data_IF_494378909756
#
_entry.id   IF_494378909756
#
_cell.length_a   1.000
_cell.length_b   1.000
_cell.length_c   1.000
_cell.angle_alpha   90.00
_cell.angle_beta   90.00
_cell.angle_gamma   90.00
#
_symmetry.space_group_name_H-M   'P 1'
#
loop_
_entity.id
_entity.type
_entity.pdbx_description
1 polymer ?
#
# COMPACT_ATOMS: atom_id res chain seq x y z
N UNK A 1 0.67 -34.33 -8.34
CA UNK A 1 1.15 -33.24 -9.80
C UNK A 1 2.56 -33.09 -9.18
N UNK A 2 3.55 -33.07 -9.47
CA UNK A 2 5.06 -32.68 -9.59
C UNK A 2 4.85 -31.32 -9.57
N UNK A 3 4.91 -30.30 -8.21
CA UNK A 3 5.33 -28.96 -8.59
C UNK A 3 6.50 -28.44 -9.53
N UNK A 4 6.57 -27.42 -9.97
CA UNK A 4 7.96 -27.33 -10.37
C UNK A 4 8.67 -26.69 -9.55
N UNK A 5 10.54 -27.43 -9.86
CA UNK A 5 10.66 -26.28 -8.29
C UNK A 5 11.35 -25.04 -9.35
N UNK A 6 10.96 -23.86 -7.73
CA UNK A 6 11.58 -22.78 -8.55
C UNK A 6 12.79 -22.11 -9.32
N UNK A 7 13.01 -21.38 -10.02
CA UNK A 7 14.38 -20.95 -10.70
C UNK A 7 14.79 -20.36 -9.44
N UNK A 8 16.33 -20.23 -9.43
CA UNK A 8 17.19 -19.35 -8.44
C UNK A 8 16.75 -17.97 -8.07
N UNK A 9 15.99 -17.41 -9.25
CA UNK A 9 15.41 -15.93 -9.23
C UNK A 9 14.49 -16.34 -8.36
N UNK A 10 13.63 -16.57 -8.25
CA UNK A 10 12.53 -16.95 -8.13
C UNK A 10 13.01 -17.51 -6.24
N UNK A 11 13.81 -18.22 -5.76
CA UNK A 11 14.25 -18.33 -4.45
C UNK A 11 14.45 -17.47 -4.24
N UNK A 12 15.48 -16.54 -5.11
CA UNK A 12 16.13 -14.78 -4.17
C UNK A 12 14.99 -14.17 -4.07
N UNK A 13 13.80 -14.05 -4.64
CA UNK A 13 12.88 -12.98 -4.21
C UNK A 13 11.84 -13.68 -3.18
N UNK A 14 11.78 -15.60 -3.24
CA UNK A 14 11.07 -15.77 -1.27
C UNK A 14 11.94 -15.61 -0.42
N UNK A 15 13.17 -15.41 -0.53
CA UNK A 15 14.20 -15.40 0.51
C UNK A 15 14.25 -13.70 0.64
N UNK A 16 14.14 -12.91 -0.02
CA UNK A 16 13.91 -11.38 0.17
C UNK A 16 12.54 -11.24 0.83
N UNK A 17 11.75 -11.68 0.29
CA UNK A 17 10.23 -11.73 1.04
C UNK A 17 10.42 -11.81 2.55
N UNK A 18 11.05 -13.03 3.19
CA UNK A 18 11.17 -13.45 4.71
C UNK A 18 11.76 -13.10 4.96
N UNK A 19 13.23 -12.06 4.47
CA UNK A 19 13.59 -11.15 5.16
C UNK A 19 13.47 -10.21 5.64
N UNK A 20 12.23 -9.49 4.73
CA UNK A 20 11.94 -8.44 4.46
C UNK A 20 10.67 -8.18 5.58
N UNK A 21 9.68 -8.95 5.48
CA UNK A 21 8.59 -9.56 6.33
C UNK A 21 8.52 -10.09 7.39
N UNK A 22 9.52 -11.02 7.36
CA UNK A 22 10.28 -11.93 8.99
C UNK A 22 10.98 -11.13 9.60
N UNK A 23 12.29 -10.67 9.56
CA UNK A 23 13.49 -10.74 10.21
C UNK A 23 13.66 -9.20 10.47
N UNK A 24 13.68 -8.61 9.41
CA UNK A 24 13.64 -7.03 9.08
C UNK A 24 12.42 -6.18 10.29
N UNK A 25 11.45 -6.66 10.19
CA UNK A 25 10.39 -5.51 11.32
C UNK A 25 10.87 -6.08 12.50
N UNK A 26 11.75 -6.94 13.07
CA UNK A 26 12.07 -7.38 14.53
C UNK A 26 13.37 -6.44 14.84
N UNK A 27 14.67 -6.33 13.50
CA UNK A 27 14.80 -5.25 13.83
C UNK A 27 14.93 -3.86 14.31
N UNK A 28 13.49 -3.03 13.49
CA UNK A 28 12.87 -1.86 13.52
C UNK A 28 12.04 -2.11 14.65
N UNK A 29 11.61 -2.95 15.17
CA UNK A 29 10.91 -3.22 16.73
C UNK A 29 11.77 -3.18 17.61
N UNK A 30 13.21 -3.44 17.66
CA UNK A 30 14.22 -3.26 19.01
C UNK A 30 14.71 -2.46 18.93
N UNK A 31 14.92 -1.43 18.16
CA UNK A 31 15.00 0.44 17.80
C UNK A 31 13.80 0.85 18.23
N UNK A 32 12.66 0.42 18.36
CA UNK A 32 11.42 1.04 18.54
C UNK A 32 11.13 1.28 19.68
N UNK A 33 11.64 -0.37 20.65
CA UNK A 33 11.23 -0.43 21.65
C UNK A 33 12.40 0.16 22.57
N UNK A 34 13.07 0.19 22.42
CA UNK A 34 14.52 1.37 23.40
C UNK A 34 13.96 2.61 22.70
N UNK A 35 13.06 3.55 22.11
CA UNK A 35 13.00 4.77 22.21
C UNK A 35 11.45 4.64 22.84
N UNK A 36 10.98 4.02 22.53
CA UNK A 36 9.47 3.65 22.99
C UNK A 36 9.53 2.27 23.77
N UNK A 37 9.47 2.54 25.44
CA UNK A 37 9.82 1.08 25.77
C UNK A 37 7.90 0.75 26.09
N UNK A 38 7.82 -1.04 25.81
CA UNK A 38 6.73 -1.38 25.87
C UNK A 38 5.79 -1.79 26.70
N UNK A 39 6.37 -1.32 27.70
CA UNK A 39 5.33 -0.96 29.30
C UNK A 39 4.74 0.06 28.96
N UNK A 40 5.61 1.40 28.58
CA UNK A 40 5.21 2.34 28.84
C UNK A 40 4.52 3.31 27.67
N UNK A 41 4.27 2.40 26.63
CA UNK A 41 4.25 2.52 25.26
C UNK A 41 2.91 3.20 25.03
N UNK A 42 1.88 3.24 25.71
CA UNK A 42 0.61 3.54 25.56
C UNK A 42 0.55 4.91 25.90
N UNK A 43 1.53 5.61 27.35
CA UNK A 43 1.54 6.88 27.72
C UNK A 43 2.37 7.58 26.99
N UNK A 44 3.33 6.73 26.09
CA UNK A 44 4.27 7.72 25.48
C UNK A 44 3.47 8.04 23.99
N UNK A 45 2.74 7.10 23.64
CA UNK A 45 1.56 7.13 22.43
C UNK A 45 1.07 8.63 22.59
N UNK A 46 0.15 8.47 23.83
CA UNK A 46 -0.73 9.48 24.72
C UNK A 46 -0.04 11.15 24.73
N UNK A 47 0.77 11.07 24.61
CA UNK A 47 2.22 12.21 25.04
C UNK A 47 2.11 12.84 23.74
N UNK A 48 2.12 12.01 22.59
CA UNK A 48 2.42 12.33 20.92
C UNK A 48 1.28 12.30 20.47
N UNK A 49 0.41 12.82 20.66
CA UNK A 49 -1.49 12.41 20.31
C UNK A 49 -1.58 13.43 18.90
N UNK A 50 -0.73 15.04 19.36
CA UNK A 50 -1.46 16.23 18.26
C UNK A 50 -0.58 15.64 16.87
N UNK A 51 0.62 15.07 16.87
CA UNK A 51 1.72 14.70 15.80
C UNK A 51 1.04 13.81 15.40
N UNK A 52 0.57 12.54 15.91
CA UNK A 52 0.22 11.49 15.31
C UNK A 52 -1.50 11.63 15.12
N UNK A 53 -2.01 12.78 15.36
CA UNK A 53 -3.40 13.48 14.59
C UNK A 53 -3.20 13.93 13.38
N UNK A 54 -1.88 15.10 13.63
CA UNK A 54 -1.69 15.52 12.10
C UNK A 54 -1.27 14.53 11.15
N UNK A 55 -0.14 13.47 11.54
CA UNK A 55 0.29 12.67 10.59
C UNK A 55 -1.46 11.17 10.02
N UNK A 56 -1.73 11.34 10.76
CA UNK A 56 -3.38 10.42 10.09
C UNK A 56 -4.09 11.59 9.41
N UNK A 57 -4.36 12.94 9.45
CA UNK A 57 -4.57 14.05 8.74
C UNK A 57 -3.97 13.66 7.45
N UNK A 58 -2.70 13.58 7.25
CA UNK A 58 -1.25 14.14 6.49
C UNK A 58 -1.76 12.46 5.36
N UNK A 59 -2.80 11.53 5.62
CA UNK A 59 -2.76 10.12 5.33
C UNK A 59 -1.34 9.14 5.92
N UNK A 60 -0.37 9.47 6.62
CA UNK A 60 0.77 9.28 6.65
C UNK A 60 0.37 7.96 7.58
N UNK A 61 -0.48 7.93 8.35
CA UNK A 61 -1.21 6.60 9.38
C UNK A 61 -2.41 6.27 8.95
N UNK A 62 -2.95 5.15 8.44
CA UNK A 62 -4.52 4.82 8.22
C UNK A 62 -5.20 4.36 9.65
N UNK A 63 -6.41 4.61 8.86
CA UNK A 63 -7.38 3.86 10.43
C UNK A 63 -7.09 2.80 10.74
N UNK A 64 -6.79 1.67 9.95
CA UNK A 64 -5.47 0.48 10.27
C UNK A 64 -4.89 0.75 11.93
N UNK A 65 -3.90 1.42 11.51
CA UNK A 65 -2.61 1.73 11.94
C UNK A 65 -3.23 2.69 13.40
N UNK A 66 -4.16 3.16 12.98
CA UNK A 66 -4.75 4.12 13.69
C UNK A 66 -5.70 3.63 15.37
N UNK A 67 -6.53 2.43 14.82
CA UNK A 67 -6.42 1.47 15.73
C UNK A 67 -5.56 0.81 16.62
N UNK A 68 -4.84 1.02 15.96
CA UNK A 68 -3.26 -0.30 16.88
C UNK A 68 -2.89 0.84 17.80
N UNK A 69 -2.84 2.28 17.64
CA UNK A 69 -2.16 3.06 18.42
C UNK A 69 -3.20 3.56 19.55
N UNK A 70 -4.20 3.52 18.54
CA UNK A 70 -5.69 4.31 20.10
C UNK A 70 -6.33 2.95 20.27
N UNK A 71 -6.28 1.77 20.37
CA UNK A 71 -7.26 0.69 20.59
C UNK A 71 -8.50 0.98 21.42
N UNK A 72 -9.40 0.10 21.70
CA UNK A 72 -10.44 -0.13 22.27
C UNK A 72 -10.36 -0.66 23.72
N UNK A 73 -10.66 0.29 24.56
CA UNK A 73 -11.03 -0.27 26.22
C UNK A 73 -10.83 -1.49 26.22
N UNK A 74 -10.70 -2.88 27.09
CA UNK A 74 -9.61 -2.50 28.05
C UNK A 74 -8.78 -2.85 27.08
N UNK A 75 -8.05 -2.96 25.77
CA UNK A 75 -6.90 -3.02 24.86
C UNK A 75 -5.85 -1.92 25.25
N UNK A 76 -4.29 -2.21 24.94
CA UNK A 76 -3.49 -1.26 25.19
C UNK A 76 -3.00 -1.64 23.70
N UNK A 77 -1.96 -0.25 23.38
CA UNK A 77 -0.87 -0.66 22.23
C UNK A 77 0.32 -1.75 23.05
N UNK A 78 0.71 -2.16 21.52
CA UNK A 78 1.44 -3.48 21.20
C UNK A 78 2.40 -3.13 20.26
N UNK A 79 3.54 -2.80 20.21
CA UNK A 79 4.67 -2.85 19.03
C UNK A 79 4.53 -3.91 18.39
N UNK A 80 4.58 -5.19 19.12
CA UNK A 80 4.37 -6.54 18.45
C UNK A 80 3.72 -6.42 17.19
N UNK A 81 2.02 -6.11 17.51
CA UNK A 81 0.73 -6.02 16.30
C UNK A 81 1.45 -4.47 15.26
N UNK A 82 2.80 -3.76 15.22
CA UNK A 82 2.54 -3.02 14.63
C UNK A 82 3.37 -3.45 13.41
N UNK A 83 2.82 -3.31 11.65
CA UNK A 83 3.99 -3.60 11.41
C UNK A 83 4.96 -2.19 10.54
N UNK A 84 6.14 -3.10 9.74
CA UNK A 84 7.50 -2.49 9.87
C UNK A 84 7.30 -0.57 9.29
N UNK A 85 6.20 -0.13 8.77
CA UNK A 85 6.24 0.53 7.83
C UNK A 85 5.03 1.60 9.61
N UNK A 86 4.52 1.31 9.79
CA UNK A 86 4.00 2.16 11.18
C UNK A 86 5.37 2.48 12.00
N UNK A 87 6.00 1.39 12.34
CA UNK A 87 7.35 1.24 13.20
C UNK A 87 8.58 2.62 12.81
N UNK A 88 8.77 2.25 11.45
CA UNK A 88 9.50 3.45 10.82
C UNK A 88 8.80 4.90 10.58
N UNK A 89 7.37 5.15 10.66
CA UNK A 89 6.30 6.74 10.30
C UNK A 89 6.87 6.68 11.39
N UNK A 90 6.33 6.12 12.87
CA UNK A 90 6.71 6.53 14.13
C UNK A 90 7.76 7.16 14.30
N UNK A 91 8.94 6.16 14.40
CA UNK A 91 10.35 6.30 14.52
C UNK A 91 11.05 7.70 13.94
N UNK A 92 10.86 8.14 12.65
CA UNK A 92 11.21 9.35 11.70
C UNK A 92 10.38 10.73 12.25
N UNK A 93 9.19 10.48 13.16
CA UNK A 93 8.54 11.52 12.84
C UNK A 93 8.26 12.02 14.16
N UNK A 94 8.41 11.03 15.75
CA UNK A 94 7.94 11.47 16.91
C UNK A 94 9.66 11.45 17.77
N UNK A 95 10.77 10.96 17.46
CA UNK A 95 11.90 10.87 17.94
C UNK A 95 12.79 11.92 17.00
N UNK A 96 13.96 12.36 17.59
CA UNK A 96 14.83 13.20 17.17
C UNK A 96 15.75 12.65 16.45
N UNK A 97 15.48 11.47 15.30
CA UNK A 97 16.52 10.89 14.49
C UNK A 97 16.49 11.99 13.21
N UNK A 98 17.87 12.03 13.19
CA UNK A 98 18.63 13.15 11.77
C UNK A 98 17.94 12.03 10.51
N UNK A 99 17.35 12.62 9.71
CA UNK A 99 16.87 12.36 8.83
C UNK A 99 18.52 11.58 7.71
N UNK A 100 18.55 10.85 6.76
CA UNK A 100 19.67 10.55 5.92
C UNK A 100 19.52 11.50 4.74
N UNK A 101 20.89 11.68 4.12
CA UNK A 101 21.40 12.53 3.61
C UNK A 101 20.65 13.51 2.29
N UNK A 102 19.81 12.58 1.94
CA UNK A 102 18.89 12.14 1.11
C UNK A 102 17.27 11.96 1.32
N UNK A 103 16.74 12.27 2.35
CA UNK A 103 15.81 11.83 3.19
C UNK A 103 15.16 10.37 2.93
N UNK A 104 13.98 10.06 3.98
CA UNK A 104 13.68 8.36 3.75
C UNK A 104 13.10 7.62 2.69
N UNK A 105 13.00 8.29 1.77
CA UNK A 105 12.55 7.76 0.06
C UNK A 105 13.48 7.43 -0.69
N UNK A 106 14.72 8.24 -0.19
CA UNK A 106 16.24 7.35 -1.40
C UNK A 106 16.77 6.32 -0.65
N UNK A 107 17.16 5.57 -1.75
CA UNK A 107 18.37 4.58 -0.87
C UNK A 107 19.29 5.34 -0.48
N UNK A 108 20.07 5.39 0.60
CA UNK A 108 21.16 6.18 1.13
C UNK A 108 22.41 5.38 0.66
N UNK A 109 23.30 6.28 0.90
CA UNK A 109 24.71 5.61 0.27
C UNK A 109 25.46 4.00 1.65
N UNK A 110 25.89 3.46 1.37
CA UNK A 110 26.52 2.43 1.56
C UNK A 110 27.22 2.71 2.75
N UNK A 111 28.21 3.94 2.78
CA UNK A 111 29.00 4.83 3.76
C UNK A 111 27.92 5.43 5.06
N UNK A 112 26.48 5.97 4.38
CA UNK A 112 25.75 6.32 5.58
C UNK A 112 24.83 5.15 6.62
N UNK A 113 25.44 4.81 7.89
CA UNK A 113 24.95 3.45 8.67
C UNK A 113 24.85 4.46 9.83
N UNK A 114 23.47 5.34 9.82
CA UNK A 114 22.87 5.79 10.85
C UNK A 114 21.24 5.10 11.15
N UNK A 115 21.21 4.93 12.12
CA UNK A 115 19.81 4.24 12.53
C UNK A 115 18.50 4.92 11.33
N UNK A 116 18.40 6.18 10.84
CA UNK A 116 17.81 6.84 10.08
C UNK A 116 17.99 6.54 8.45
N UNK A 117 19.54 5.85 8.62
CA UNK A 117 19.72 5.47 7.08
C UNK A 117 19.33 4.30 6.78
N UNK A 118 19.55 3.27 7.83
CA UNK A 118 19.02 1.92 8.28
C UNK A 118 17.76 1.64 8.01
N UNK A 119 17.04 2.24 8.60
CA UNK A 119 15.39 3.01 8.24
C UNK A 119 14.85 2.82 6.85
N UNK A 120 15.55 3.91 6.04
CA UNK A 120 15.72 4.37 5.15
C UNK A 120 15.86 3.17 4.23
N UNK A 121 16.64 2.19 4.59
CA UNK A 121 17.45 1.00 3.49
C UNK A 121 16.10 -0.10 3.56
N UNK A 122 15.44 -0.21 4.82
CA UNK A 122 14.76 -1.59 4.70
C UNK A 122 13.48 -0.85 3.92
N UNK A 123 12.97 0.39 4.07
CA UNK A 123 11.68 0.82 3.79
C UNK A 123 12.12 0.77 1.92
N UNK A 124 13.47 1.02 1.70
CA UNK A 124 13.44 0.94 0.14
C UNK A 124 13.05 -0.06 -0.53
N UNK A 125 14.17 -1.37 -0.14
CA UNK A 125 14.26 -2.42 -0.65
C UNK A 125 12.69 -3.34 -0.39
N UNK A 126 12.03 -2.89 0.62
CA UNK A 126 10.67 -3.34 1.13
C UNK A 126 9.48 -2.83 0.03
N UNK A 127 9.95 -1.38 -0.46
CA UNK A 127 8.76 -0.91 -1.64
C UNK A 127 9.37 -1.51 -3.23
N UNK A 128 10.64 -1.70 -3.31
CA UNK A 128 11.15 -2.38 -4.53
C UNK A 128 10.74 -3.98 -4.53
N UNK A 129 10.51 -4.37 -3.36
CA UNK A 129 10.00 -5.89 -3.50
C UNK A 129 8.35 -5.92 -4.04
N UNK A 130 7.91 -5.10 -3.60
CA UNK A 130 5.92 -4.88 -3.17
C UNK A 130 6.00 -4.49 -4.95
N UNK A 131 6.86 -4.21 -5.51
CA UNK A 131 6.93 -2.95 -6.98
C UNK A 131 7.44 -4.33 -7.48
N UNK A 132 7.68 -5.22 -7.37
CA UNK A 132 8.50 -6.05 -8.18
C UNK A 132 7.69 -6.83 -9.06
N UNK A 133 7.10 -6.47 -10.11
CA UNK A 133 5.85 -7.44 -11.00
C UNK A 133 6.22 -8.59 -11.25
N UNK A 134 7.45 -9.78 -11.77
CA UNK A 134 7.75 -11.13 -12.04
C UNK A 134 8.22 -11.72 -11.20
N UNK A 135 8.21 -11.37 -9.77
CA UNK A 135 8.55 -12.22 -8.53
C UNK A 135 10.21 -12.85 -8.79
N UNK A 136 10.76 -12.31 -9.64
CA UNK A 136 12.28 -12.84 -10.00
C UNK A 136 13.40 -11.65 -9.40
N UNK A 137 14.44 -12.22 -8.32
CA UNK A 137 15.70 -11.68 -8.65
C UNK A 137 17.05 -11.72 -8.98
N UNK A 138 17.57 -11.15 -9.74
CA UNK A 138 18.65 -11.70 -10.31
C UNK A 138 19.76 -11.85 -9.15
N UNK A 139 20.78 -12.37 -9.16
CA UNK A 139 21.58 -12.99 -8.32
C UNK A 139 22.64 -11.88 -8.20
N UNK A 140 22.58 -10.65 -9.07
CA UNK A 140 23.87 -9.87 -8.38
C UNK A 140 23.06 -8.82 -7.62
N UNK A 141 22.12 -8.24 -7.93
CA UNK A 141 20.89 -7.42 -7.23
C UNK A 141 20.79 -8.24 -5.68
N UNK A 142 20.57 -9.76 -5.82
CA UNK A 142 20.33 -9.95 -4.65
C UNK A 142 20.93 -9.91 -3.78
N UNK A 143 22.77 -10.55 -3.97
CA UNK A 143 23.74 -10.23 -3.19
C UNK A 143 23.99 -9.22 -2.68
N UNK A 144 23.52 -8.26 -3.34
CA UNK A 144 24.43 -6.55 -2.91
C UNK A 144 22.94 -6.11 -2.18
N UNK A 145 21.82 -6.21 -2.33
CA UNK A 145 20.76 -5.79 -1.12
C UNK A 145 20.66 -6.69 0.03
N UNK A 146 21.21 -7.95 -0.04
CA UNK A 146 20.48 -8.93 0.91
C UNK A 146 21.92 -8.04 2.13
N UNK A 147 23.50 -8.13 1.73
CA UNK A 147 24.24 -7.34 2.51
C UNK A 147 23.84 -6.34 2.68
N UNK A 148 23.20 -5.27 1.96
CA UNK A 148 23.00 -3.90 2.65
C UNK A 148 21.63 -3.94 3.87
N UNK A 149 20.85 -4.93 3.48
CA UNK A 149 19.68 -5.01 4.61
C UNK A 149 20.17 -5.68 5.25
N UNK A 150 20.86 -6.72 5.69
CA UNK A 150 21.76 -7.52 6.55
C UNK A 150 22.30 -6.62 7.74
N UNK A 151 23.21 -5.92 7.42
CA UNK A 151 23.59 -4.80 7.41
C UNK A 151 22.94 -3.62 8.83
N UNK A 152 22.39 -3.37 7.77
CA UNK A 152 21.17 -2.50 8.94
C UNK A 152 20.25 -3.69 9.92
N UNK A 153 20.05 -4.65 9.64
CA UNK A 153 19.40 -5.41 10.58
C UNK A 153 20.15 -5.49 11.70
N UNK A 154 21.29 -5.48 11.64
CA UNK A 154 22.62 -6.31 12.74
C UNK A 154 22.73 -4.77 13.06
N UNK A 155 22.71 -3.62 12.80
CA UNK A 155 23.01 -2.45 13.48
C UNK A 155 22.05 -1.63 14.53
N UNK A 156 20.34 -2.22 13.23
CA UNK A 156 19.39 -1.89 14.60
C UNK A 156 19.20 -2.67 15.56
N UNK A 157 19.44 -3.99 15.15
CA UNK A 157 18.66 -5.37 16.38
C UNK A 157 19.92 -6.11 16.42
N UNK A 158 21.11 -6.30 16.61
CA UNK A 158 22.13 -6.86 17.13
C UNK A 158 22.46 -8.15 16.73
N UNK A 159 23.35 -8.52 17.03
CA UNK A 159 24.24 -10.16 16.41
C UNK A 159 23.44 -10.67 16.17
N UNK A 160 22.51 -11.33 17.06
CA UNK A 160 21.56 -12.40 17.15
C UNK A 160 20.54 -12.13 15.77
N UNK A 161 20.28 -11.54 15.45
CA UNK A 161 19.29 -11.37 14.38
C UNK A 161 20.38 -11.23 12.87
N UNK A 162 21.26 -11.05 12.82
CA UNK A 162 22.35 -11.22 12.02
C UNK A 162 22.49 -12.53 11.97
N UNK A 163 23.10 -13.01 12.95
CA UNK A 163 22.46 -14.80 12.66
C UNK A 163 21.34 -15.21 12.25
N UNK A 164 20.51 -14.91 12.38
CA UNK A 164 18.99 -15.31 12.00
C UNK A 164 19.22 -14.84 10.36
N UNK A 165 19.58 -13.76 10.02
CA UNK A 165 19.30 -13.79 8.41
C UNK A 165 20.64 -14.58 7.93
N UNK A 166 21.55 -15.23 8.28
CA UNK A 166 22.81 -15.92 7.61
C UNK A 166 22.20 -17.52 7.55
N UNK A 167 21.15 -17.81 8.71
CA UNK A 167 20.52 -18.97 8.42
C UNK A 167 19.50 -18.76 7.47
N UNK A 168 18.92 -17.72 7.82
CA UNK A 168 17.88 -17.70 6.04
C UNK A 168 18.39 -17.36 4.92
N UNK A 169 19.29 -17.28 5.11
CA UNK A 169 20.33 -17.39 3.46
C UNK A 169 20.62 -18.56 2.94
N UNK A 170 21.21 -19.52 3.71
CA UNK A 170 21.80 -20.82 3.65
C UNK A 170 20.19 -21.73 3.70
N UNK A 171 19.33 -21.92 4.25
CA UNK A 171 18.60 -22.62 4.95
C UNK A 171 17.85 -22.95 3.55
N UNK A 172 17.48 -24.80 3.69
CA UNK A 172 16.31 -24.77 2.26
C UNK A 172 15.15 -24.09 2.64
N UNK A 173 14.75 -23.97 1.39
CA UNK A 173 13.60 -23.53 1.96
C UNK A 173 12.55 -24.42 1.41
N UNK A 174 11.45 -24.78 2.97
CA UNK A 174 10.35 -25.75 2.36
C UNK A 174 9.28 -25.16 1.49
N UNK A 175 9.10 -25.90 0.57
CA UNK A 175 7.99 -26.51 -0.56
C UNK A 175 7.14 -25.36 -0.07
N UNK A 176 6.23 -25.45 0.72
CA UNK A 176 5.29 -24.45 1.62
C UNK A 176 5.02 -23.42 1.90
N UNK A 177 6.78 -23.08 1.95
CA UNK A 177 6.77 -21.19 2.09
C UNK A 177 7.02 -20.78 0.75
N UNK A 178 7.87 -21.41 0.19
CA UNK A 178 7.84 -21.13 -1.58
C UNK A 178 6.63 -20.86 -2.02
N UNK A 179 5.48 -21.85 -2.12
CA UNK A 179 4.01 -21.61 -2.58
C UNK A 179 3.68 -20.74 -2.19
N UNK A 180 3.60 -20.78 -0.87
CA UNK A 180 2.70 -19.56 -0.25
C UNK A 180 3.18 -18.63 -0.62
N UNK A 181 4.46 -17.90 -0.71
CA UNK A 181 4.91 -16.72 -1.11
C UNK A 181 4.55 -16.33 -2.49
N UNK A 182 4.62 -17.20 -3.56
CA UNK A 182 4.65 -16.85 -4.45
C UNK A 182 2.64 -17.12 -4.96
N UNK A 183 2.42 -17.71 -4.10
CA UNK A 183 0.78 -17.45 -4.30
C UNK A 183 0.20 -16.05 -3.95
N UNK A 184 0.85 -15.65 -2.57
CA UNK A 184 0.27 -14.45 -2.02
C UNK A 184 1.08 -13.62 -2.88
N UNK A 185 2.84 -13.86 -3.87
CA UNK A 185 2.60 -12.81 -4.99
C UNK A 185 1.70 -12.60 -5.94
N UNK A 186 1.22 -13.66 -6.52
CA UNK A 186 0.08 -13.92 -7.59
C UNK A 186 -1.38 -13.01 -7.46
N UNK A 187 -1.59 -13.72 -6.07
CA UNK A 187 -2.81 -12.80 -5.45
C UNK A 187 -3.13 -11.19 -5.34
N UNK A 188 -1.45 -10.75 -5.17
CA UNK A 188 -1.41 -9.57 -5.06
C UNK A 188 -1.09 -8.61 -6.26
N UNK A 189 -0.31 -9.73 -7.41
CA UNK A 189 -0.94 -8.82 -8.79
C UNK A 189 -2.24 -9.08 -9.32
N UNK A 190 -3.33 -9.78 -9.21
CA UNK A 190 -4.38 -10.09 -9.28
C UNK A 190 -5.36 -8.68 -8.97
N UNK A 191 -5.14 -8.62 -7.78
CA UNK A 191 -5.46 -7.57 -6.98
C UNK A 191 -5.21 -5.77 -7.42
N UNK A 192 -3.83 -6.03 -7.75
CA UNK A 192 -3.25 -4.29 -8.33
C UNK A 192 -4.24 -4.24 -10.13
N UNK A 193 -4.05 -5.39 -10.58
CA UNK A 193 -4.96 -5.16 -12.22
C UNK A 193 -6.70 -5.31 -11.87
N UNK A 194 -7.09 -5.90 -11.00
CA UNK A 194 -8.70 -5.42 -10.67
C UNK A 194 -8.72 -4.20 -10.74
N UNK A 195 -8.21 -3.67 -9.40
CA UNK A 195 -7.73 -2.20 -9.12
C UNK A 195 -8.16 -0.91 -10.13
N UNK A 196 -7.03 -1.51 -11.17
CA UNK A 196 -6.98 -0.81 -11.70
C UNK A 196 -7.97 -0.52 -13.56
N UNK A 197 -9.03 -2.02 -13.47
CA UNK A 197 -9.93 -2.15 -13.93
C UNK A 197 -11.06 -1.40 -13.36
N UNK A 198 -11.10 -1.55 -11.88
CA UNK A 198 -12.21 -1.12 -11.45
C UNK A 198 -11.98 0.99 -11.42
N UNK A 199 -11.03 1.16 -11.61
CA UNK A 199 -11.45 2.76 -11.64
C UNK A 199 -11.23 2.96 -12.75
N UNK A 200 -11.16 2.15 -14.02
CA UNK A 200 -11.21 2.46 -15.28
C UNK A 200 -12.88 2.73 -15.40
N UNK A 201 -13.87 1.78 -14.87
CA UNK A 201 -14.94 1.15 -14.82
C UNK A 201 -15.59 2.14 -14.46
N UNK A 202 -15.36 2.78 -13.15
CA UNK A 202 -15.74 4.27 -12.62
C UNK A 202 -15.71 5.23 -13.59
N UNK A 203 -14.30 5.84 -13.80
CA UNK A 203 -14.63 6.71 -14.85
C UNK A 203 -15.69 6.32 -16.29
N UNK A 204 -15.64 5.51 -16.72
CA UNK A 204 -16.73 5.02 -17.94
C UNK A 204 -18.27 5.08 -17.36
N UNK A 205 -18.43 5.08 -16.29
CA UNK A 205 -19.38 4.99 -15.65
C UNK A 205 -20.06 6.40 -15.31
N UNK A 206 -19.11 7.30 -14.84
CA UNK A 206 -19.36 9.12 -15.04
C UNK A 206 -19.77 9.38 -16.31
N UNK A 207 -19.13 8.94 -17.20
CA UNK A 207 -19.59 9.38 -18.90
C UNK A 207 -20.97 9.15 -19.25
N UNK A 208 -21.04 7.79 -18.85
CA UNK A 208 -22.59 7.46 -19.35
C UNK A 208 -23.62 7.74 -18.40
N UNK A 209 -23.08 8.12 -16.92
CA UNK A 209 -24.05 9.10 -16.25
C UNK A 209 -24.45 10.37 -16.93
N UNK A 210 -23.36 11.08 -17.48
CA UNK A 210 -23.27 12.19 -18.25
C UNK A 210 -23.86 12.40 -19.69
N UNK A 211 -23.70 11.29 -20.46
CA UNK A 211 -24.28 11.48 -21.51
C UNK A 211 -26.06 10.94 -21.42
N UNK A 212 -26.11 10.08 -20.56
CA UNK A 212 -27.97 9.77 -19.90
C UNK A 212 -28.50 11.34 -19.48
N UNK A 213 -28.07 11.51 -19.04
CA UNK A 213 -28.59 13.18 -18.47
C UNK A 213 -28.19 14.07 -19.58
N UNK A 214 -27.88 14.05 -20.59
CA UNK A 214 -27.74 14.80 -22.19
C UNK A 214 -29.04 13.74 -23.00
N UNK A 215 -29.39 12.97 -23.06
CA UNK A 215 -30.26 12.11 -23.63
C UNK A 215 -31.84 12.31 -22.94
N UNK A 216 -31.45 12.45 -21.44
CA UNK A 216 -33.21 12.86 -20.87
C UNK A 216 -33.03 14.69 -21.41
N UNK A 217 -32.27 15.57 -20.92
CA UNK A 217 -32.78 16.92 -21.12
C UNK A 217 -33.41 17.09 -22.77
N UNK A 218 -32.46 16.65 -23.60
CA UNK A 218 -33.02 16.28 -25.32
C UNK A 218 -34.03 15.63 -25.22
N UNK A 219 -34.69 13.99 -24.53
CA UNK A 219 -35.83 14.25 -24.62
C UNK A 219 -36.53 14.94 -24.27
N UNK A 220 -36.86 15.86 -23.12
CA UNK A 220 -38.06 16.92 -22.84
C UNK A 220 -38.00 17.85 -23.68
N UNK A 221 -36.90 18.40 -23.96
CA UNK A 221 -37.20 19.29 -25.27
C UNK A 221 -38.00 18.38 -25.95
N UNK A 222 -37.94 17.56 -26.62
CA UNK A 222 -38.85 16.84 -27.60
C UNK A 222 -40.07 16.73 -27.31
N UNK A 223 -40.42 16.39 -25.99
CA UNK A 223 -41.60 15.71 -25.43
C UNK A 223 -42.24 17.69 -26.01
N UNK A 224 -42.08 18.06 -25.37
CA UNK A 224 -42.38 19.68 -24.94
C UNK A 224 -42.83 20.56 -26.09
N UNK A 225 -41.63 19.98 -27.00
CA UNK A 225 -42.11 20.25 -28.79
C UNK A 225 -43.53 20.07 -29.51
N UNK A 226 -43.06 18.41 -29.29
CA UNK A 226 -44.14 17.35 -30.00
C UNK A 226 -45.60 18.00 -29.04
N UNK A 227 -45.80 18.02 -28.03
CA UNK A 227 -46.67 18.64 -27.22
C UNK A 227 -47.56 20.17 -28.17
N UNK A 228 -46.50 21.00 -28.39
CA UNK A 228 -46.47 22.50 -28.70
C UNK A 228 -47.67 22.19 -30.07
N UNK A 229 -46.92 21.29 -31.39
CA UNK A 229 -47.12 20.94 -32.60
C UNK A 229 -48.73 19.87 -32.44
N UNK A 230 -48.97 19.55 -31.76
CA UNK A 230 -50.41 18.91 -30.99
C UNK A 230 -51.52 19.96 -31.03
N UNK A 231 -51.38 21.17 -30.28
CA UNK A 231 -52.38 22.33 -30.26
C UNK A 231 -52.43 23.14 -31.25
N UNK A 232 -51.15 23.08 -31.99
CA UNK A 232 -51.04 24.25 -33.24
C UNK A 232 -51.92 23.22 -34.28
N UNK A 233 -52.27 22.31 -34.49
CA UNK A 233 -52.58 21.34 -35.43
C UNK A 233 -54.20 21.71 -35.57
N UNK A 234 -54.76 22.49 -36.08
CA UNK A 234 -56.58 22.96 -36.36
C UNK A 234 -57.26 21.28 -37.12
N UNK A 235 -58.01 20.33 -36.51
CA UNK A 235 -58.59 18.97 -37.14
C UNK A 235 -59.02 19.47 -38.80
N UNK A 236 -58.71 18.31 -39.56
CA UNK A 236 -59.29 18.74 -40.70
C UNK A 236 -60.58 18.84 -41.18
N UNK A 237 -61.41 18.52 -40.39
CA UNK A 237 -62.90 18.97 -40.43
C UNK A 237 -63.11 20.13 -39.92
N UNK A 238 -62.24 21.29 -39.87
CA UNK A 238 -62.87 22.63 -39.51
C UNK A 238 -62.28 23.05 -40.97
N UNK A 239 -61.47 22.94 -41.61
CA UNK A 239 -61.05 23.28 -43.46
C UNK A 239 -61.71 23.24 -44.48
N UNK A 240 -63.42 22.96 -43.96
CA UNK A 240 -64.61 22.54 -45.35
C UNK A 240 -65.36 23.63 -45.17
N UNK A 241 -65.50 24.24 -44.29
CA UNK A 241 -66.85 25.11 -44.44
C UNK A 241 -66.58 26.55 -45.10
N UNK A 242 -65.78 26.75 -45.79
CA UNK A 242 -66.20 28.30 -46.45
C UNK A 242 -65.67 28.42 -48.37
N UNK A 243 -66.83 27.70 -48.82
CA UNK A 243 -67.17 28.25 -50.20
C UNK A 243 -68.68 28.10 -50.45
N UNK A 244 -69.09 29.66 -50.07
CA UNK A 244 -70.36 30.18 -50.94
C UNK A 244 -70.50 30.92 -51.42
N UNK A 245 -70.68 30.83 -52.48
CA UNK A 245 -71.43 31.61 -53.97
C UNK A 245 -69.89 32.17 -54.25
#
# INVERSE_FOLDING_TARGET
MATASLSTEEENYVRMSLLLTGVSPRGVRTLFDSEYAPKCLDASIKKEYTKLKDLQLKNRINQAQWNLLFPRFPDVPDSKTFDVTLMITLLRNLTPMTPPAGGYDLLPPTIEVTPGADLARIKHYRNYLAHLDDGRIDIAFFITAWTDITGAIHRLGGQKLKEECDQLRTKHLDQTNQEIIMDIKRSSDEIKELKGLFENLKLSHLELKKSNEEVKQSHALLQDKVATYQQDTVPWNVRGNHLHF
#
